data_IF_757808271730
#
_entry.id   IF_757808271730
#
_cell.length_a   1.000
_cell.length_b   1.000
_cell.length_c   1.000
_cell.angle_alpha   90.00
_cell.angle_beta   90.00
_cell.angle_gamma   90.00
#
_symmetry.space_group_name_H-M   'P 1'
#
loop_
_entity.id
_entity.type
_entity.pdbx_description
1 polymer ?
#
# COMPACT_ATOMS: atom_id res chain seq x y z
N UNK A 1 -15.42 3.34 -14.73
CA UNK A 1 -16.08 1.85 -14.16
C UNK A 1 -14.91 1.80 -12.63
N UNK A 2 -15.73 2.26 -11.70
CA UNK A 2 -15.33 2.46 -9.96
C UNK A 2 -15.37 0.64 -9.47
N UNK A 3 -13.90 0.05 -9.43
CA UNK A 3 -13.87 -0.92 -8.22
C UNK A 3 -14.86 -0.43 -7.16
N UNK A 4 -15.01 -1.76 -6.78
CA UNK A 4 -16.22 -1.26 -5.90
C UNK A 4 -15.30 -1.38 -4.56
N UNK A 5 -16.05 -0.68 -3.80
CA UNK A 5 -15.09 0.04 -2.77
C UNK A 5 -15.24 -1.00 -1.66
N UNK A 6 -14.11 -1.36 -1.93
CA UNK A 6 -13.78 -3.15 -0.72
C UNK A 6 -13.04 -3.88 -2.36
N UNK A 7 -13.02 -3.96 -2.92
CA UNK A 7 -12.18 -4.89 -4.19
C UNK A 7 -10.45 -4.38 -3.78
N UNK A 8 -10.57 -3.16 -3.67
CA UNK A 8 -8.69 -2.81 -4.09
C UNK A 8 -8.59 -2.83 -2.33
N UNK A 9 -8.84 -3.43 -1.34
CA UNK A 9 -8.12 -3.50 -0.31
C UNK A 9 -8.16 -5.03 -0.22
N UNK A 10 -8.79 -5.94 -0.79
CA UNK A 10 -8.98 -7.32 -0.59
C UNK A 10 -7.43 -7.74 -1.70
N UNK A 11 -7.64 -7.10 -2.56
CA UNK A 11 -6.07 -7.32 -3.56
C UNK A 11 -5.49 -6.66 -2.92
N UNK A 12 -4.92 -5.77 -2.32
CA UNK A 12 -4.03 -5.28 -1.70
C UNK A 12 -3.17 -6.63 -0.37
N UNK A 13 -4.55 -6.81 0.32
CA UNK A 13 -4.21 -7.94 1.16
C UNK A 13 -4.12 -8.94 0.76
N UNK A 14 -4.47 -9.78 -0.42
CA UNK A 14 -4.55 -10.70 -1.20
C UNK A 14 -2.49 -10.85 -1.58
N UNK A 15 -2.07 -9.70 -2.20
CA UNK A 15 -1.02 -9.39 -2.76
C UNK A 15 0.10 -9.75 -1.32
N UNK A 16 0.10 -8.53 -0.44
CA UNK A 16 0.82 -9.25 0.49
C UNK A 16 0.75 -11.36 1.51
N UNK A 17 -0.65 -11.33 1.40
CA UNK A 17 -0.53 -12.91 2.33
C UNK A 17 0.34 -13.88 1.04
N UNK A 18 0.41 -13.90 -0.39
CA UNK A 18 0.65 -14.19 -1.30
C UNK A 18 2.71 -14.13 -1.41
N UNK A 19 2.82 -12.62 -1.14
CA UNK A 19 4.25 -12.59 -1.13
C UNK A 19 4.94 -13.31 0.13
N UNK A 20 4.02 -13.40 1.61
CA UNK A 20 4.53 -13.70 2.72
C UNK A 20 4.47 -15.37 2.71
N UNK A 21 4.22 -15.89 1.88
CA UNK A 21 3.67 -17.41 1.87
C UNK A 21 4.88 -17.82 1.14
N UNK A 22 5.02 -17.00 -0.06
CA UNK A 22 5.97 -17.50 -0.94
C UNK A 22 7.52 -16.97 -0.73
N UNK A 23 7.87 -15.86 0.27
CA UNK A 23 9.13 -15.83 0.87
C UNK A 23 10.10 -16.83 0.43
N UNK A 24 11.29 -16.45 0.18
CA UNK A 24 10.91 -14.51 0.20
C UNK A 24 10.84 -14.11 -1.33
N UNK A 25 10.76 -12.95 -1.53
CA UNK A 25 9.47 -12.09 -2.00
C UNK A 25 9.62 -10.63 -2.43
N UNK A 26 9.45 -10.18 -3.48
CA UNK A 26 9.54 -8.71 -3.77
C UNK A 26 7.77 -8.19 -3.95
N UNK A 27 7.40 -7.11 -3.43
CA UNK A 27 6.36 -6.82 -3.79
C UNK A 27 6.60 -5.22 -4.68
N UNK A 28 6.13 -4.86 -5.55
CA UNK A 28 6.45 -3.73 -6.70
C UNK A 28 5.45 -3.03 -6.70
N UNK A 29 5.57 -1.61 -6.64
CA UNK A 29 3.65 -1.07 -6.27
C UNK A 29 4.28 0.16 -7.09
N UNK A 30 3.08 -0.09 -8.71
CA UNK A 30 3.80 1.19 -9.59
C UNK A 30 2.61 2.09 -9.30
N UNK A 31 2.54 3.43 -9.74
CA UNK A 31 1.96 4.73 -9.26
C UNK A 31 1.64 4.38 -8.16
N UNK A 32 2.53 4.79 -6.89
CA UNK A 32 1.98 4.63 -5.19
C UNK A 32 1.37 5.98 -5.30
N UNK A 33 1.45 6.77 -5.65
CA UNK A 33 0.50 8.18 -5.53
C UNK A 33 -0.97 7.73 -5.79
N UNK A 34 -1.12 7.39 -6.47
CA UNK A 34 -2.67 6.31 -7.08
C UNK A 34 -3.49 5.95 -6.16
N UNK A 35 -2.52 5.23 -5.22
CA UNK A 35 -3.18 4.58 -4.20
C UNK A 35 -3.45 4.74 -2.56
N UNK A 36 -2.38 5.88 -2.58
CA UNK A 36 -2.01 6.19 -1.01
C UNK A 36 -1.22 8.19 -1.13
N UNK A 37 -2.39 8.97 -1.38
CA UNK A 37 -2.23 10.14 -1.66
C UNK A 37 -2.67 10.60 -0.11
N UNK A 38 -1.85 12.33 -0.53
CA UNK A 38 -2.11 12.88 1.15
C UNK A 38 -3.42 12.74 1.46
N UNK A 39 -3.61 13.00 2.68
CA UNK A 39 -5.43 12.33 3.31
C UNK A 39 -6.25 13.69 3.40
N UNK A 40 -5.25 14.82 3.09
CA UNK A 40 -5.33 16.74 2.83
C UNK A 40 -6.22 16.88 1.63
N UNK A 41 -6.06 15.96 0.07
CA UNK A 41 -6.21 15.70 -0.68
C UNK A 41 -7.16 15.08 -0.94
N UNK A 42 -7.50 13.93 -0.26
CA UNK A 42 -8.26 12.90 -0.31
C UNK A 42 -9.56 13.35 -0.18
N UNK A 43 -10.62 13.58 -1.15
CA UNK A 43 -12.42 14.10 -0.74
C UNK A 43 -13.00 12.40 -0.67
N UNK A 44 -12.47 11.38 -1.30
CA UNK A 44 -13.30 10.25 -0.58
C UNK A 44 -13.12 9.36 0.68
N UNK A 45 -13.74 8.86 1.13
CA UNK A 45 -13.35 8.14 2.80
C UNK A 45 -12.90 6.65 1.90
N UNK A 46 -13.34 5.94 0.78
CA UNK A 46 -12.75 4.79 -0.05
C UNK A 46 -10.76 5.09 0.01
N UNK A 47 -10.66 5.97 -0.79
CA UNK A 47 -9.19 6.05 -0.73
C UNK A 47 -8.63 6.32 0.18
N UNK A 48 -8.87 6.75 1.61
CA UNK A 48 -8.31 7.20 2.73
C UNK A 48 -8.33 5.62 3.33
N UNK A 49 -9.16 5.25 3.05
CA UNK A 49 -9.31 3.23 3.99
C UNK A 49 -8.46 2.56 2.99
N UNK A 50 -7.73 2.96 1.80
CA UNK A 50 -7.06 2.22 0.78
C UNK A 50 -5.49 2.35 1.33
N UNK A 51 -5.02 4.03 1.92
CA UNK A 51 -4.13 4.07 2.69
C UNK A 51 -3.79 3.66 3.34
N UNK A 52 -5.30 3.69 4.53
CA UNK A 52 -5.19 2.92 5.93
C UNK A 52 -4.92 1.30 6.07
N UNK A 53 -5.17 0.92 4.71
CA UNK A 53 -4.70 -0.59 4.61
C UNK A 53 -3.14 -0.84 4.34
N UNK A 54 -3.11 -0.28 3.34
CA UNK A 54 -1.31 -0.34 2.94
C UNK A 54 -0.64 -0.07 4.25
N UNK A 55 -0.86 0.55 4.92
CA UNK A 55 0.01 1.27 6.39
C UNK A 55 -0.31 0.01 6.76
N UNK A 56 -1.47 -0.23 7.38
CA UNK A 56 -1.50 -1.88 8.06
C UNK A 56 -0.68 -2.93 7.92
N UNK A 57 -1.00 -2.58 6.20
CA UNK A 57 0.23 -4.40 5.77
C UNK A 57 1.53 -4.09 5.88
N UNK A 58 2.05 -2.99 5.43
CA UNK A 58 3.25 -2.32 6.03
C UNK A 58 3.67 -2.55 6.99
N UNK A 59 3.06 -2.12 8.31
CA UNK A 59 3.25 -2.70 10.02
C UNK A 59 3.18 -4.05 9.99
N UNK A 60 2.84 -4.89 9.25
CA UNK A 60 2.24 -6.26 9.35
C UNK A 60 3.64 -7.27 8.84
N UNK A 61 4.02 -6.51 8.39
CA UNK A 61 5.28 -7.54 7.54
C UNK A 61 6.26 -7.57 9.13
N UNK A 62 6.09 -9.17 9.65
CA UNK A 62 7.04 -9.87 10.38
C UNK A 62 8.29 -9.36 9.90
N UNK A 63 8.92 -9.07 10.53
CA UNK A 63 10.57 -9.03 10.35
C UNK A 63 11.53 -10.22 10.11
N UNK A 64 10.72 -11.62 10.12
CA UNK A 64 11.70 -12.70 9.91
C UNK A 64 10.95 -13.00 8.45
N UNK A 65 9.65 -12.22 7.99
CA UNK A 65 9.39 -12.47 6.50
C UNK A 65 10.23 -11.85 5.67
N UNK A 66 10.69 -12.39 4.58
CA UNK A 66 11.76 -12.00 3.33
C UNK A 66 11.22 -11.42 2.44
N UNK A 67 10.47 -10.53 2.50
CA UNK A 67 9.61 -9.75 1.71
C UNK A 67 10.18 -8.23 1.71
N UNK A 68 10.50 -8.09 0.53
CA UNK A 68 10.94 -6.61 0.29
C UNK A 68 9.89 -5.73 -0.51
N UNK A 69 9.55 -4.61 0.12
CA UNK A 69 8.44 -3.89 -0.50
C UNK A 69 8.89 -2.40 -1.11
N UNK A 70 8.91 -2.65 -3.31
CA UNK A 70 9.41 -1.59 -3.68
C UNK A 70 8.30 -0.62 -4.09
N UNK A 71 8.82 0.76 -4.66
CA UNK A 71 7.54 1.21 -4.70
C UNK A 71 7.90 2.47 -5.75
N UNK A 72 7.11 2.82 -6.79
CA UNK A 72 7.60 3.86 -8.17
C UNK A 72 6.29 5.29 -7.92
N UNK A 73 6.56 6.26 -8.27
CA UNK A 73 6.03 7.32 -8.15
C UNK A 73 6.56 8.22 -9.26
N UNK A 74 5.88 9.21 -10.20
CA UNK A 74 6.34 10.52 -9.90
C UNK A 74 6.06 11.84 -9.53
N UNK A 75 5.47 11.70 -8.18
CA UNK A 75 5.22 12.30 -7.27
C UNK A 75 5.26 12.40 -5.71
N UNK A 76 6.18 12.09 -6.03
CA UNK A 76 7.08 11.32 -4.22
C UNK A 76 6.15 12.99 -3.06
N UNK A 77 6.29 13.62 -3.46
CA UNK A 77 5.35 14.71 -2.48
C UNK A 77 4.10 14.65 -2.29
N UNK A 78 3.44 14.25 -3.04
CA UNK A 78 1.79 13.84 -2.92
C UNK A 78 1.63 12.52 -1.99
N UNK A 79 2.43 11.64 -1.89
CA UNK A 79 2.44 10.79 -0.91
C UNK A 79 2.12 10.61 0.60
N UNK A 80 1.24 9.84 1.09
CA UNK A 80 1.06 10.41 2.67
C UNK A 80 2.29 9.83 3.41
N UNK A 81 2.94 10.88 4.10
CA UNK A 81 3.90 11.32 4.87
C UNK A 81 4.55 9.67 5.95
N UNK A 82 3.05 9.19 6.23
CA UNK A 82 3.67 7.92 7.26
C UNK A 82 3.84 6.86 6.40
N UNK A 83 4.12 6.39 5.15
CA UNK A 83 4.48 6.03 4.52
C UNK A 83 5.93 5.63 3.69
N UNK A 84 6.46 7.36 4.23
CA UNK A 84 8.12 7.46 4.46
C UNK A 84 8.69 7.17 5.63
N UNK A 85 8.03 7.13 6.75
CA UNK A 85 8.27 6.99 7.95
C UNK A 85 9.43 5.61 8.27
N UNK A 86 10.45 5.53 8.99
CA UNK A 86 10.99 4.59 9.28
C UNK A 86 10.51 3.13 9.83
N UNK A 87 10.62 2.16 9.40
CA UNK A 87 9.92 0.61 8.93
C UNK A 87 11.05 -0.18 8.36
#
# INVERSE_FOLDING_TARGET
MSKMAGESESNLRKAFEEAEKNSPAIIFIDELDSIAPKREKTHGEVERRIVSQLLTLMDGLKQRTHVIVMAATNRPNSIDPALRRFG
#
